data_IF_991639917457
#
_entry.id   IF_991639917457
#
_cell.length_a   1.000
_cell.length_b   1.000
_cell.length_c   1.000
_cell.angle_alpha   90.00
_cell.angle_beta   90.00
_cell.angle_gamma   90.00
#
_symmetry.space_group_name_H-M   'P 1'
#
loop_
_entity.id
_entity.type
_entity.pdbx_description
1 polymer ?
#
# COMPACT_ATOMS: atom_id res chain seq x y z
N UNK A 1 22.67 -13.39 5.47
CA UNK A 1 20.70 -13.89 6.38
C UNK A 1 20.90 -15.23 6.77
N UNK A 2 20.24 -15.70 7.92
CA UNK A 2 19.94 -16.99 8.14
C UNK A 2 19.52 -18.12 7.25
N UNK A 3 19.63 -18.59 6.85
CA UNK A 3 19.31 -19.47 5.29
C UNK A 3 19.11 -20.61 5.96
N UNK A 4 19.31 -21.13 7.35
CA UNK A 4 18.85 -22.31 8.18
C UNK A 4 17.53 -21.46 8.68
N UNK A 5 17.16 -20.45 8.87
CA UNK A 5 16.15 -19.43 9.71
C UNK A 5 15.05 -19.66 8.37
N UNK A 6 15.49 -19.01 7.15
CA UNK A 6 14.54 -19.02 5.97
C UNK A 6 14.10 -19.87 5.31
N UNK A 7 14.54 -21.13 5.82
CA UNK A 7 14.53 -22.43 4.95
C UNK A 7 13.55 -23.47 5.65
N UNK A 8 13.71 -22.72 7.26
CA UNK A 8 13.03 -24.06 8.03
C UNK A 8 11.54 -23.47 8.12
N UNK A 9 11.13 -22.07 7.09
CA UNK A 9 9.88 -21.74 7.14
C UNK A 9 9.33 -23.05 5.38
N UNK A 10 10.02 -23.89 5.33
CA UNK A 10 9.69 -24.72 4.26
C UNK A 10 9.62 -25.99 4.92
N UNK A 11 8.13 -26.59 4.15
CA UNK A 11 7.92 -28.37 4.80
C UNK A 11 8.98 -28.88 4.69
N UNK A 12 10.11 -28.50 4.37
CA UNK A 12 11.70 -29.62 3.96
C UNK A 12 11.99 -30.27 5.34
N UNK A 13 12.78 -31.38 5.36
CA UNK A 13 13.06 -32.45 6.58
C UNK A 13 14.02 -31.30 6.78
N UNK A 14 14.40 -31.47 8.58
CA UNK A 14 15.08 -30.27 8.57
C UNK A 14 16.55 -30.83 8.73
N UNK A 15 16.82 -32.14 8.38
CA UNK A 15 18.45 -32.47 7.37
C UNK A 15 18.64 -31.74 6.55
N UNK A 16 18.08 -31.55 5.84
CA UNK A 16 18.41 -30.91 4.16
C UNK A 16 18.05 -29.56 3.92
N UNK A 17 17.61 -29.29 5.10
CA UNK A 17 17.45 -27.44 5.56
C UNK A 17 18.88 -27.02 5.87
N UNK A 18 19.54 -28.40 7.01
CA UNK A 18 20.70 -27.44 7.19
C UNK A 18 21.76 -27.77 6.14
N UNK A 19 21.91 -28.82 5.66
CA UNK A 19 22.82 -29.24 3.93
C UNK A 19 22.50 -27.99 2.94
N UNK A 20 21.16 -27.47 2.58
CA UNK A 20 21.36 -26.45 1.86
C UNK A 20 21.47 -25.02 1.97
N UNK A 21 20.99 -24.88 3.49
CA UNK A 21 21.67 -23.61 4.05
C UNK A 21 22.70 -23.70 3.56
N UNK A 22 23.95 -24.46 4.24
CA UNK A 22 25.31 -24.42 4.14
C UNK A 22 25.26 -24.27 2.40
N UNK A 23 24.80 -25.18 1.46
CA UNK A 23 25.39 -24.85 0.16
C UNK A 23 25.12 -23.20 -0.08
N UNK A 24 24.18 -22.36 0.71
CA UNK A 24 23.80 -21.43 0.19
C UNK A 24 24.30 -20.36 1.12
N UNK A 25 25.20 -20.80 2.12
CA UNK A 25 26.28 -20.04 2.70
C UNK A 25 27.72 -20.07 1.90
N UNK A 26 28.05 -21.17 1.14
CA UNK A 26 28.76 -21.26 0.68
C UNK A 26 29.52 -20.20 -0.79
N UNK A 27 27.85 -20.62 -1.40
CA UNK A 27 27.51 -19.87 -2.67
C UNK A 27 27.49 -18.38 -2.36
N UNK A 28 27.79 -17.84 -1.07
CA UNK A 28 27.49 -16.20 -0.84
C UNK A 28 26.33 -16.05 -1.26
N UNK A 29 25.40 -16.17 -0.82
CA UNK A 29 23.82 -16.04 -1.35
C UNK A 29 23.20 -14.88 -0.36
N UNK A 30 22.79 -13.78 -1.05
CA UNK A 30 22.23 -12.58 -0.14
C UNK A 30 20.93 -12.76 -0.72
N UNK A 31 20.33 -12.13 0.48
CA UNK A 31 18.77 -12.12 0.82
C UNK A 31 17.96 -11.66 -0.80
N UNK A 32 18.89 -10.50 -1.51
CA UNK A 32 17.98 -10.09 -2.35
C UNK A 32 18.18 -10.69 -3.90
N UNK A 33 19.30 -12.11 -3.50
CA UNK A 33 19.37 -13.11 -4.41
C UNK A 33 18.22 -13.75 -4.45
N UNK A 34 17.33 -14.00 -3.64
CA UNK A 34 15.92 -14.44 -3.82
C UNK A 34 15.09 -14.32 -5.06
N UNK A 35 15.41 -13.03 -5.24
CA UNK A 35 14.50 -12.50 -6.41
C UNK A 35 14.86 -13.37 -7.39
N UNK A 36 16.09 -14.14 -8.16
CA UNK A 36 15.99 -14.64 -9.02
C UNK A 36 16.50 -16.05 -8.62
N UNK A 37 15.72 -16.51 -7.74
CA UNK A 37 15.73 -17.95 -7.79
C UNK A 37 15.05 -18.88 -8.75
N UNK A 38 15.74 -19.60 -9.58
CA UNK A 38 15.41 -20.58 -10.77
C UNK A 38 15.70 -21.60 -10.55
N UNK A 39 14.64 -22.78 -10.73
CA UNK A 39 14.88 -24.18 -11.03
C UNK A 39 16.08 -24.35 -11.63
N UNK A 40 16.80 -24.37 -12.77
CA UNK A 40 17.81 -24.78 -12.91
C UNK A 40 19.07 -23.81 -12.30
N UNK A 41 18.92 -22.43 -11.84
CA UNK A 41 19.90 -22.18 -10.54
C UNK A 41 19.62 -23.27 -9.28
N UNK A 42 18.96 -23.11 -8.88
CA UNK A 42 18.80 -24.29 -7.72
C UNK A 42 19.09 -25.83 -8.15
N UNK A 43 19.45 -26.44 -9.16
CA UNK A 43 20.12 -26.93 -9.60
C UNK A 43 21.41 -27.44 -9.58
N UNK A 44 22.03 -26.34 -10.19
CA UNK A 44 23.26 -26.15 -10.51
C UNK A 44 24.09 -25.64 -9.12
N UNK A 45 23.45 -25.79 -8.33
CA UNK A 45 24.09 -25.71 -6.92
C UNK A 45 23.83 -26.59 -6.08
N UNK A 46 23.60 -27.38 -6.45
CA UNK A 46 23.43 -28.87 -6.29
C UNK A 46 22.02 -29.52 -5.50
N UNK A 47 21.16 -28.55 -5.50
CA UNK A 47 19.39 -29.12 -5.16
C UNK A 47 18.75 -30.11 -6.00
N UNK A 48 19.58 -31.41 -6.33
CA UNK A 48 19.06 -32.10 -8.00
C UNK A 48 17.25 -32.33 -7.19
N UNK A 49 16.58 -32.41 -6.36
CA UNK A 49 15.25 -33.14 -6.03
C UNK A 49 14.56 -31.45 -6.63
N UNK A 50 14.00 -32.26 -8.13
CA UNK A 50 12.77 -31.27 -8.43
C UNK A 50 12.27 -30.94 -6.94
N UNK A 51 11.31 -31.76 -6.34
CA UNK A 51 10.08 -31.54 -5.25
C UNK A 51 10.74 -30.45 -4.15
N UNK A 52 12.43 -30.64 -3.78
CA UNK A 52 12.64 -29.38 -2.95
C UNK A 52 12.60 -28.15 -3.68
N UNK A 53 13.50 -28.16 -4.72
CA UNK A 53 13.22 -26.64 -5.48
C UNK A 53 12.04 -25.99 -5.96
N UNK A 54 11.13 -26.99 -5.69
CA UNK A 54 9.46 -26.32 -5.55
C UNK A 54 9.37 -25.79 -4.67
N UNK A 55 9.43 -26.36 -3.66
CA UNK A 55 9.09 -25.97 -2.16
C UNK A 55 9.82 -24.56 -2.22
N UNK A 56 11.38 -24.40 -2.26
CA UNK A 56 12.06 -23.34 -1.89
C UNK A 56 11.59 -22.04 -2.90
N UNK A 57 11.45 -22.27 -3.91
CA UNK A 57 10.33 -21.57 -5.16
C UNK A 57 9.67 -20.73 -4.64
N UNK A 58 8.03 -21.69 -4.15
CA UNK A 58 7.14 -21.27 -3.38
C UNK A 58 7.49 -20.29 -1.84
N UNK A 59 8.38 -20.72 -1.31
CA UNK A 59 8.81 -19.99 -0.32
C UNK A 59 9.52 -18.24 -0.78
N UNK A 60 10.00 -18.47 -1.78
CA UNK A 60 10.76 -17.16 -2.15
C UNK A 60 9.77 -15.91 -2.88
N UNK A 61 8.53 -16.88 -3.37
CA UNK A 61 7.61 -16.07 -4.35
C UNK A 61 6.26 -15.81 -3.05
N UNK A 62 6.68 -16.21 -1.73
CA UNK A 62 6.19 -15.72 -0.69
C UNK A 62 6.69 -14.53 0.03
N UNK A 63 8.07 -14.83 -0.08
CA UNK A 63 8.69 -13.60 0.63
C UNK A 63 8.73 -12.16 -0.07
N UNK A 64 8.90 -12.42 -1.77
CA UNK A 64 9.00 -11.19 -2.45
C UNK A 64 7.15 -10.40 -2.66
N UNK A 65 5.97 -11.32 -2.46
CA UNK A 65 4.76 -11.06 -1.86
C UNK A 65 4.79 -10.11 -0.88
N UNK A 66 5.71 -10.22 0.51
CA UNK A 66 5.32 -9.90 1.74
C UNK A 66 6.28 -8.25 1.58
N UNK A 67 7.39 -8.17 0.69
CA UNK A 67 8.30 -7.40 0.73
C UNK A 67 7.18 -5.87 -0.22
N UNK A 68 7.02 -6.39 -1.81
CA UNK A 68 6.24 -5.54 -2.24
C UNK A 68 4.74 -5.01 -1.49
N UNK A 69 4.34 -5.77 -0.69
CA UNK A 69 2.93 -5.04 0.04
C UNK A 69 3.42 -4.49 1.07
N UNK A 70 4.50 -4.93 1.79
CA UNK A 70 5.16 -3.80 2.93
C UNK A 70 5.20 -2.61 2.18
N UNK A 71 5.86 -2.27 1.30
CA UNK A 71 6.51 -0.89 0.56
C UNK A 71 4.86 -0.48 0.05
N UNK A 72 4.16 -0.92 -1.05
CA UNK A 72 3.28 -0.19 -1.52
C UNK A 72 2.40 0.42 0.11
N UNK A 73 2.11 -0.17 0.92
CA UNK A 73 1.42 0.15 2.07
C UNK A 73 2.46 1.78 2.72
N UNK A 74 3.71 1.71 2.83
CA UNK A 74 4.21 2.59 3.07
C UNK A 74 4.28 3.84 2.70
N UNK A 75 4.30 3.18 0.85
CA UNK A 75 3.69 4.54 -0.28
C UNK A 75 2.57 5.18 -0.28
N UNK A 76 1.70 4.19 0.13
CA UNK A 76 0.31 4.48 0.18
C UNK A 76 -0.16 5.73 1.53
N UNK A 77 0.81 5.12 2.55
CA UNK A 77 0.81 5.78 3.79
C UNK A 77 1.18 7.31 3.80
N UNK A 78 2.10 7.59 2.85
CA UNK A 78 2.76 9.00 2.39
C UNK A 78 2.05 9.55 1.30
N UNK A 79 1.60 9.34 0.95
CA UNK A 79 -0.12 10.02 -0.25
C UNK A 79 -0.35 10.01 0.45
N UNK A 80 -1.16 9.26 1.32
CA UNK A 80 -1.88 10.03 2.08
C UNK A 80 -1.96 11.36 3.27
N UNK A 81 -0.43 11.01 4.07
CA UNK A 81 0.13 11.90 4.25
C UNK A 81 0.16 13.29 3.91
N UNK A 82 1.23 12.99 2.29
CA UNK A 82 1.47 14.13 1.66
C UNK A 82 -0.52 15.06 1.05
N UNK A 83 -1.44 14.29 1.42
CA UNK A 83 -2.79 14.55 1.07
C UNK A 83 -3.50 15.10 2.22
N UNK A 84 -3.06 14.83 3.34
CA UNK A 84 -3.00 15.71 4.57
C UNK A 84 -2.45 17.07 4.85
N UNK A 85 -1.38 16.80 4.50
CA UNK A 85 -0.51 17.97 4.29
C UNK A 85 -0.97 19.40 3.70
N UNK A 86 -1.07 18.60 2.38
CA UNK A 86 -1.82 19.55 1.19
C UNK A 86 -3.09 20.40 1.74
N UNK A 87 -3.98 19.80 2.81
CA UNK A 87 -4.84 20.58 3.17
C UNK A 87 -4.98 20.99 4.20
N UNK A 88 -3.88 20.96 5.29
CA UNK A 88 -3.39 22.27 5.32
C UNK A 88 -2.91 23.58 5.45
N UNK A 89 -1.89 23.19 4.10
CA UNK A 89 -1.48 24.73 3.08
C UNK A 89 -2.45 24.97 2.70
N UNK A 90 -3.81 24.14 1.68
CA UNK A 90 -4.48 24.90 1.05
C UNK A 90 -5.35 25.95 2.45
N UNK A 91 -5.54 25.41 3.70
CA UNK A 91 -6.48 26.53 4.87
C UNK A 91 -5.38 27.47 5.37
N UNK A 92 -4.04 27.42 5.03
CA UNK A 92 -3.22 28.41 5.09
C UNK A 92 -3.17 29.82 4.29
N UNK A 93 -3.31 29.04 3.29
CA UNK A 93 -3.37 29.41 1.29
C UNK A 93 -4.60 30.76 1.60
N UNK A 94 -5.65 29.61 2.11
CA UNK A 94 -7.25 30.84 1.96
C UNK A 94 -6.83 31.93 2.67
N UNK A 95 -6.19 31.62 3.89
CA UNK A 95 -6.34 33.26 5.29
C UNK A 95 -5.30 34.22 4.15
N UNK A 96 -4.55 33.59 3.62
CA UNK A 96 -3.58 34.39 3.07
C UNK A 96 -4.40 35.56 1.72
N UNK A 97 -5.07 34.18 1.03
CA UNK A 97 -5.45 35.02 -0.13
C UNK A 97 -6.52 36.48 0.10
N UNK A 98 -7.12 36.01 1.86
CA UNK A 98 -7.87 37.34 2.07
C UNK A 98 -6.90 39.06 2.61
N UNK A 99 -6.55 39.47 1.16
CA UNK A 99 -5.74 40.49 1.51
C UNK A 99 -6.70 41.38 2.58
N UNK A 100 -5.70 42.05 3.26
CA UNK A 100 -6.31 43.55 4.19
C UNK A 100 -6.32 44.27 3.49
N UNK A 101 -7.18 45.03 2.60
CA UNK A 101 -7.07 46.29 2.25
C UNK A 101 -8.69 47.08 3.00
N UNK A 102 -8.79 48.51 3.16
CA UNK A 102 -9.56 49.28 3.49
C UNK A 102 -11.07 49.08 4.58
N UNK A 103 -10.97 49.71 5.62
CA UNK A 103 -11.63 50.67 6.44
C UNK A 103 -13.08 50.38 5.93
N UNK A 104 -13.94 50.06 6.37
CA UNK A 104 -15.99 50.55 6.52
C UNK A 104 -16.52 49.00 5.81
N UNK A 105 -16.85 48.64 7.14
CA UNK A 105 -18.62 47.82 7.24
C UNK A 105 -18.38 47.00 8.87
N UNK A 106 -18.79 47.77 9.57
CA UNK A 106 -19.32 46.92 10.77
C UNK A 106 -20.35 46.42 10.34
N UNK A 107 -20.69 44.87 11.24
CA UNK A 107 -21.77 44.25 11.85
C UNK A 107 -22.61 43.23 10.94
N UNK A 108 -22.29 42.19 11.12
CA UNK A 108 -22.93 40.87 10.35
C UNK A 108 -23.14 39.95 8.74
N UNK A 109 -22.00 39.10 8.60
CA UNK A 109 -22.46 38.24 7.81
C UNK A 109 -22.22 36.70 8.70
N UNK A 110 -23.11 36.31 8.59
CA UNK A 110 -23.34 34.42 9.60
C UNK A 110 -22.60 34.04 8.27
N UNK A 111 -21.99 32.87 8.89
CA UNK A 111 -20.95 31.85 8.24
C UNK A 111 -21.64 31.29 6.87
N UNK A 112 -21.03 31.23 6.11
CA UNK A 112 -21.57 30.91 4.27
C UNK A 112 -21.85 29.74 4.56
N UNK A 113 -23.50 29.09 5.00
CA UNK A 113 -24.20 28.22 5.08
C UNK A 113 -24.32 28.20 3.64
N UNK A 114 -23.96 26.99 2.92
CA UNK A 114 -24.04 26.74 1.48
C UNK A 114 -25.86 26.09 0.82
N UNK A 115 -26.43 27.22 0.51
CA UNK A 115 -27.72 27.34 0.52
C UNK A 115 -28.18 26.90 -0.57
N UNK A 116 -26.97 26.63 -1.67
CA UNK A 116 -27.65 26.08 -2.93
C UNK A 116 -27.98 23.90 -2.94
N UNK A 117 -27.39 24.05 -1.85
CA UNK A 117 -28.10 22.34 -1.67
C UNK A 117 -29.74 22.20 -1.02
N UNK A 118 -30.26 22.92 -0.23
CA UNK A 118 -31.44 23.05 -0.01
C UNK A 118 -32.51 23.28 -0.82
N UNK A 119 -32.61 24.07 -1.75
CA UNK A 119 -33.24 24.22 -2.85
C UNK A 119 -33.54 23.05 -3.75
N UNK A 120 -32.62 22.80 -4.28
CA UNK A 120 -32.14 21.18 -4.88
C UNK A 120 -32.98 19.97 -4.48
N UNK A 121 -32.99 19.94 -3.03
CA UNK A 121 -33.00 18.85 -2.62
C UNK A 121 -35.09 19.23 -2.19
N UNK A 122 -35.82 20.52 -2.04
CA UNK A 122 -37.21 20.60 -1.95
C UNK A 122 -38.09 20.58 -3.47
N UNK A 123 -36.84 20.22 -4.70
CA UNK A 123 -37.46 20.32 -5.70
C UNK A 123 -37.67 19.10 -6.06
N UNK A 124 -36.43 18.29 -5.86
CA UNK A 124 -36.96 16.72 -6.09
C UNK A 124 -38.15 16.25 -5.31
N UNK A 125 -38.52 16.57 -4.13
CA UNK A 125 -39.62 16.25 -3.48
C UNK A 125 -41.36 16.43 -3.73
N UNK A 126 -41.15 17.43 -4.80
CA UNK A 126 -42.28 17.71 -5.69
C UNK A 126 -42.59 17.30 -6.77
N UNK A 127 -41.41 16.26 -7.97
CA UNK A 127 -41.52 15.62 -8.47
C UNK A 127 -42.20 14.13 -8.23
N UNK A 128 -41.66 13.97 -7.21
CA UNK A 128 -42.27 12.40 -7.30
C UNK A 128 -43.63 12.08 -6.99
N UNK A 129 -44.44 13.26 -6.41
CA UNK A 129 -46.04 13.86 -6.47
C UNK A 129 -47.37 14.02 -7.15
N UNK A 130 -46.28 14.13 -8.73
CA UNK A 130 -47.46 13.87 -10.01
C UNK A 130 -47.37 12.54 -10.75
N UNK A 131 -46.69 11.58 -10.31
CA UNK A 131 -46.61 10.39 -10.71
C UNK A 131 -47.86 9.42 -10.76
N UNK A 132 -48.23 9.76 -9.04
CA UNK A 132 -49.35 9.02 -8.85
C UNK A 132 -51.12 9.76 -8.51
N UNK A 133 -51.38 9.84 -10.09
CA UNK A 133 -52.83 10.55 -10.21
C UNK A 133 -52.57 9.71 -11.87
N UNK A 134 -53.90 9.17 -11.65
CA UNK A 134 -54.65 8.65 -12.97
C UNK A 134 -54.52 9.18 -14.24
#
# INVERSE_FOLDING_TARGET
MEWCSWLSKTSLEPSLVYEYALTFTHNELVQDDIAYFDDEFLQSMGIFVAKHRQKILKLAKRDQKKSTTSSRNHMLWLIVAIKQANKLVAKRLKMWTCRPDSISCNFAVAPLRNYSTRWKAAMLKRNTKLSTAN
#
